data_IF_453318573788
#
_entry.id   IF_453318573788
#
_cell.length_a   1.000
_cell.length_b   1.000
_cell.length_c   1.000
_cell.angle_alpha   90.00
_cell.angle_beta   90.00
_cell.angle_gamma   90.00
#
_symmetry.space_group_name_H-M   'P 1'
#
loop_
_entity.id
_entity.type
_entity.pdbx_description
1 polymer ?
#
# COMPACT_ATOMS: atom_id res chain seq x y z
N UNK A 1 -1.56 -8.00 -16.03
CA UNK A 1 -1.90 -7.21 -14.54
C UNK A 1 -1.81 -5.30 -15.05
N UNK A 2 -1.74 -5.08 -15.94
CA UNK A 2 -1.52 -3.97 -16.67
C UNK A 2 -2.70 -3.20 -17.03
N UNK A 3 -4.01 -3.46 -16.41
CA UNK A 3 -5.63 -3.75 -17.36
C UNK A 3 -6.53 -2.49 -16.05
N UNK A 4 -6.02 -2.69 -14.82
CA UNK A 4 -6.58 -1.95 -13.63
C UNK A 4 -6.32 -0.38 -13.88
N UNK A 5 -7.60 0.56 -13.77
CA UNK A 5 -7.99 1.95 -14.07
C UNK A 5 -7.02 2.33 -12.98
N UNK A 6 -6.17 3.28 -13.25
CA UNK A 6 -5.81 4.55 -12.37
C UNK A 6 -6.11 4.44 -11.19
N UNK A 7 -7.71 5.02 -11.37
CA UNK A 7 -8.76 5.22 -10.22
C UNK A 7 -8.20 4.11 -9.37
N UNK A 8 -8.61 2.97 -9.96
CA UNK A 8 -8.42 1.81 -8.28
C UNK A 8 -6.77 1.49 -8.03
N UNK A 9 -6.04 1.67 -8.92
CA UNK A 9 -4.39 1.65 -8.61
C UNK A 9 -4.44 2.39 -7.47
N UNK A 10 -5.26 3.71 -7.39
CA UNK A 10 -4.81 4.46 -6.33
C UNK A 10 -5.49 4.38 -4.40
N UNK A 11 -6.85 3.90 -5.24
CA UNK A 11 -8.04 3.64 -4.27
C UNK A 11 -7.22 2.23 -3.21
N UNK A 12 -6.39 1.17 -4.03
CA UNK A 12 -6.02 0.04 -3.52
C UNK A 12 -4.49 0.70 -2.37
N UNK A 13 -3.88 1.35 -3.05
CA UNK A 13 -2.58 2.12 -2.49
C UNK A 13 -3.43 3.06 -0.68
N UNK A 14 -4.27 3.92 -0.98
CA UNK A 14 -4.84 4.48 -0.39
C UNK A 14 -5.59 3.88 0.91
N UNK A 15 -5.63 2.34 0.85
CA UNK A 15 -6.53 1.63 1.53
C UNK A 15 -5.19 0.64 2.25
N UNK A 16 -4.19 0.25 1.60
CA UNK A 16 -3.25 0.15 2.47
C UNK A 16 -2.16 0.95 3.24
N UNK A 17 -2.88 2.34 2.70
CA UNK A 17 -2.06 3.81 3.54
C UNK A 17 -2.18 3.79 4.75
N UNK A 18 -3.82 3.79 4.90
CA UNK A 18 -4.46 3.86 5.73
C UNK A 18 -4.69 2.89 7.24
N UNK A 19 -4.28 2.20 6.39
CA UNK A 19 -4.28 0.65 7.54
C UNK A 19 -2.74 0.36 8.23
N UNK A 20 -1.91 1.15 7.26
CA UNK A 20 -0.52 1.15 7.64
C UNK A 20 -0.52 2.09 8.88
N UNK A 21 -1.39 3.40 8.65
CA UNK A 21 -1.18 4.89 9.97
C UNK A 21 -2.34 4.52 10.89
N UNK A 22 -3.14 3.39 10.66
CA UNK A 22 -4.19 3.14 11.81
C UNK A 22 -3.01 1.56 12.90
N UNK A 23 -2.11 1.12 12.51
CA UNK A 23 -1.34 0.53 12.84
C UNK A 23 -0.48 1.03 13.67
N UNK A 24 0.49 2.50 13.24
CA UNK A 24 0.90 3.66 13.49
C UNK A 24 0.44 4.23 14.94
N UNK A 25 -0.67 4.06 14.83
CA UNK A 25 -1.66 5.07 15.67
C UNK A 25 -1.99 4.25 16.89
N UNK A 26 -2.13 3.05 16.71
CA UNK A 26 -2.05 1.92 17.68
C UNK A 26 -0.82 1.57 18.52
N UNK A 27 0.20 1.85 18.64
CA UNK A 27 1.25 1.93 18.98
C UNK A 27 1.87 0.45 18.80
N UNK A 28 1.26 -0.73 17.93
CA UNK A 28 1.73 -1.81 17.00
C UNK A 28 3.20 -1.79 15.96
N UNK A 29 4.16 -0.96 16.56
CA UNK A 29 5.40 -0.50 15.72
C UNK A 29 6.03 -2.00 14.69
N UNK A 30 5.68 -3.65 15.49
CA UNK A 30 5.86 -4.44 14.60
C UNK A 30 4.99 -4.81 13.48
N UNK A 31 3.25 -4.40 13.09
CA UNK A 31 2.97 -4.57 12.08
C UNK A 31 2.95 -3.50 11.37
N UNK A 32 2.75 -1.97 11.72
CA UNK A 32 3.69 -1.17 11.39
C UNK A 32 4.81 -1.19 10.16
N UNK A 33 5.57 -1.71 10.81
CA UNK A 33 6.59 -2.01 9.54
C UNK A 33 6.37 -2.86 8.16
N UNK A 34 5.63 -3.80 8.91
CA UNK A 34 4.99 -5.24 7.85
C UNK A 34 3.64 -4.45 7.44
N UNK A 35 3.25 -3.03 7.57
CA UNK A 35 2.05 -1.99 6.57
C UNK A 35 3.30 -1.66 5.77
N UNK A 36 4.04 -1.16 6.16
CA UNK A 36 4.99 0.04 5.16
C UNK A 36 5.55 -0.49 3.95
N UNK A 37 5.97 -1.87 4.68
CA UNK A 37 6.55 -2.76 3.38
C UNK A 37 5.97 -3.39 2.34
N UNK A 38 4.47 -3.65 3.00
CA UNK A 38 3.28 -3.67 1.97
C UNK A 38 2.54 -2.57 0.89
N UNK A 39 2.84 -1.48 1.62
CA UNK A 39 2.42 -0.41 0.95
C UNK A 39 3.82 -0.38 -0.25
N UNK A 40 4.86 -0.54 0.07
CA UNK A 40 6.56 -0.26 -0.91
C UNK A 40 6.05 -1.29 -2.19
N UNK A 41 5.37 -2.41 -1.53
CA UNK A 41 5.36 -3.54 -2.86
C UNK A 41 4.11 -3.22 -3.63
N UNK A 42 2.86 -3.26 -2.89
CA UNK A 42 1.98 -2.37 -3.39
C UNK A 42 1.68 -1.36 -4.40
N UNK A 43 2.64 -0.37 -4.12
CA UNK A 43 3.06 0.82 -5.43
C UNK A 43 3.87 -0.03 -6.04
N UNK A 44 5.26 -0.69 -5.62
CA UNK A 44 5.91 -1.12 -7.03
C UNK A 44 5.16 -1.97 -8.19
N UNK A 45 4.24 -2.57 -7.47
CA UNK A 45 3.59 -4.15 -8.42
C UNK A 45 2.29 -2.81 -8.85
N UNK A 46 1.67 -1.70 -8.75
CA UNK A 46 1.22 -1.33 -9.46
C UNK A 46 1.25 0.02 -10.46
N UNK A 47 2.53 0.32 -10.05
CA UNK A 47 2.95 2.34 -10.57
C UNK A 47 4.29 1.47 -11.10
N UNK A 48 5.31 0.93 -10.99
CA UNK A 48 6.53 0.26 -11.06
C UNK A 48 6.52 -1.03 -11.95
N UNK A 49 5.82 -1.52 -12.03
CA UNK A 49 5.88 -3.25 -12.45
C UNK A 49 5.33 -3.25 -13.80
N UNK A 50 5.23 -2.24 -14.48
CA UNK A 50 5.12 -1.89 -15.94
C UNK A 50 6.13 -1.00 -16.76
N UNK A 51 7.58 -1.40 -16.35
CA UNK A 51 8.79 -1.52 -16.69
C UNK A 51 9.27 -2.61 -17.09
#
# INVERSE_FOLDING_TARGET
MSDWPLILRYAVTAIVFALTIWAFSTGHMLLAVIGVAACAFVFKRLFLSDI
#
